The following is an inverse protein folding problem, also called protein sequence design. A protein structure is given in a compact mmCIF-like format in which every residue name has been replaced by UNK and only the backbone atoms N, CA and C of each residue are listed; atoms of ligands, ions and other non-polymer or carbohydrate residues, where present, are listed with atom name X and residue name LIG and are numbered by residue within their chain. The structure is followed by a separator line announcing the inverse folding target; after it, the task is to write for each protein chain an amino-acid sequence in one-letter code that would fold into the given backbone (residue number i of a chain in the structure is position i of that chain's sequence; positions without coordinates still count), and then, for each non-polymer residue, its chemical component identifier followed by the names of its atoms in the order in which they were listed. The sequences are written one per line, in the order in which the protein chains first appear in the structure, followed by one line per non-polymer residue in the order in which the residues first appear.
data_IF_948646483072
#
_entry.id   IF_948646483072
#
_cell.length_a   1.000
_cell.length_b   1.000
_cell.length_c   1.000
_cell.angle_alpha   90.00
_cell.angle_beta   90.00
_cell.angle_gamma   90.00
#
_symmetry.space_group_name_H-M   'P 1'
#
loop_
_entity.id
_entity.type
_entity.pdbx_description
1 polymer ?
#
# COMPACT_ATOMS: atom_id res chain seq x y z
N UNK A 1 -15.10 -8.75 -0.86
CA UNK A 1 -14.31 -8.13 -2.19
C UNK A 1 -12.48 -7.81 -1.24
N UNK A 2 -11.96 -8.94 -0.76
CA UNK A 2 -10.71 -9.34 -0.48
C UNK A 2 -9.74 -9.69 -1.76
N UNK A 3 -10.11 -9.76 -3.21
CA UNK A 3 -9.97 -10.00 -4.47
C UNK A 3 -8.91 -8.83 -5.40
N UNK A 4 -8.83 -7.47 -4.89
CA UNK A 4 -8.39 -6.01 -5.31
C UNK A 4 -7.06 -6.31 -4.66
N UNK A 5 -7.00 -6.68 -3.44
CA UNK A 5 -5.78 -6.11 -2.80
C UNK A 5 -4.63 -6.59 -2.49
N UNK A 6 -4.87 -8.66 -3.48
CA UNK A 6 -3.87 -9.45 -3.72
C UNK A 6 -3.50 -8.94 -5.89
N UNK A 7 -4.05 -8.35 -6.09
CA UNK A 7 -3.97 -8.02 -7.07
C UNK A 7 -2.99 -6.38 -7.54
N UNK A 8 -2.75 -5.22 -6.23
CA UNK A 8 -1.46 -5.07 -6.16
C UNK A 8 -0.15 -5.49 -5.71
N UNK A 9 0.04 -6.64 -5.66
CA UNK A 9 0.81 -7.21 -5.00
C UNK A 9 1.64 -8.76 -5.31
N UNK A 10 1.21 -9.61 -6.41
CA UNK A 10 1.81 -10.87 -6.82
C UNK A 10 0.82 -11.30 -7.88
N UNK A 11 1.77 -11.83 -8.80
CA UNK A 11 1.39 -12.12 -10.14
C UNK A 11 1.35 -11.35 -11.25
N UNK A 12 2.57 -10.77 -12.04
CA UNK A 12 2.29 -9.72 -13.23
C UNK A 12 2.09 -8.47 -13.00
N UNK A 13 2.11 -7.59 -11.44
CA UNK A 13 1.27 -6.47 -11.23
C UNK A 13 2.74 -5.93 -11.34
N UNK A 14 2.79 -4.71 -12.02
CA UNK A 14 4.35 -4.04 -12.17
C UNK A 14 4.47 -3.38 -10.71
N UNK A 15 5.59 -3.11 -10.64
CA UNK A 15 6.05 -2.54 -8.89
C UNK A 15 5.12 -1.34 -9.33
N UNK A 16 4.24 -1.09 -8.35
CA UNK A 16 3.92 0.49 -8.66
C UNK A 16 5.09 1.54 -8.09
N UNK A 17 4.90 2.47 -8.97
CA UNK A 17 6.19 3.28 -8.66
C UNK A 17 6.08 4.39 -7.62
N UNK A 18 7.07 4.41 -6.94
CA UNK A 18 7.08 5.12 -5.94
C UNK A 18 5.59 6.86 -6.12
N UNK A 19 5.73 7.46 -7.54
CA UNK A 19 5.23 8.24 -7.78
C UNK A 19 3.63 8.22 -7.66
N UNK A 20 3.40 6.88 -8.21
CA UNK A 20 1.91 6.59 -8.33
C UNK A 20 1.00 6.26 -6.72
N UNK A 21 2.07 5.54 -5.58
CA UNK A 21 1.64 5.44 -3.92
C UNK A 21 1.69 6.81 -3.53
N UNK A 22 2.51 7.69 -3.81
CA UNK A 22 2.56 9.10 -3.07
C UNK A 22 1.22 10.10 -3.78
N UNK A 23 0.60 9.99 -4.81
CA UNK A 23 -0.05 10.43 -6.04
C UNK A 23 -1.24 9.65 -5.28
N UNK A 24 -1.13 8.57 -4.71
CA UNK A 24 -2.50 7.85 -4.77
C UNK A 24 -2.79 8.19 -2.99
N UNK A 25 -1.82 9.15 -1.50
CA UNK A 25 -2.05 8.84 -0.92
C UNK A 25 -3.13 10.02 -0.11
N UNK A 26 -3.66 10.81 -1.02
CA UNK A 26 -4.25 11.95 -0.78
C UNK A 26 -5.94 11.40 -0.57
N UNK A 27 -5.69 10.49 -1.75
CA UNK A 27 -7.12 9.75 -1.84
C UNK A 27 -7.90 9.37 -0.53
N UNK A 28 -6.57 8.06 0.00
CA UNK A 28 -6.93 6.96 0.99
C UNK A 28 -7.02 8.06 2.13
N UNK A 29 -5.97 9.43 2.16
CA UNK A 29 -6.13 9.92 3.37
C UNK A 29 -8.09 10.50 3.92
N UNK A 30 -8.38 11.14 2.45
CA UNK A 30 -10.07 11.81 1.99
C UNK A 30 -10.57 11.12 2.94
N UNK A 31 -10.79 9.61 1.87
CA UNK A 31 -11.42 8.17 2.28
C UNK A 31 -11.72 7.86 3.73
N UNK A 32 -10.54 7.70 4.64
CA UNK A 32 -10.19 7.21 5.34
C UNK A 32 -10.67 8.45 7.07
N UNK A 33 -10.98 10.10 6.28
CA UNK A 33 -11.42 11.01 7.17
C UNK A 33 -12.79 11.11 7.30
N UNK A 34 -13.49 10.70 5.62
CA UNK A 34 -14.60 10.47 5.15
C UNK A 34 -15.52 9.81 6.21
N UNK A 35 -14.83 8.44 6.38
CA UNK A 35 -15.68 7.52 6.92
C UNK A 35 -15.37 7.50 8.58
N UNK A 36 -14.57 8.19 8.71
CA UNK A 36 -14.45 8.38 10.69
C UNK A 36 -15.35 9.65 10.63
N UNK A 37 -15.83 10.67 9.68
CA UNK A 37 -16.44 11.77 9.97
C UNK A 37 -18.28 10.91 10.11
N UNK A 38 -18.24 9.84 9.18
CA UNK A 38 -18.91 9.02 8.75
C UNK A 38 -19.80 8.48 10.20
N UNK A 39 -18.73 7.88 10.38
CA UNK A 39 -18.92 6.63 12.15
C UNK A 39 -19.34 7.79 12.93
N UNK A 40 -18.39 8.38 12.83
CA UNK A 40 -19.26 9.59 14.38
C UNK A 40 -20.26 10.05 13.88
N UNK A 41 -20.66 10.68 13.29
CA UNK A 41 -22.13 10.83 12.58
C UNK A 41 -23.29 9.20 12.60
N UNK A 42 -23.13 8.16 12.17
CA UNK A 42 -23.71 6.81 12.49
C UNK A 42 -23.58 7.04 14.29
N UNK A 43 -22.40 6.71 15.04
CA UNK A 43 -22.60 6.52 16.26
C UNK A 43 -23.44 7.54 17.64
N UNK A 44 -23.88 9.20 16.76
CA UNK A 44 -24.25 9.94 17.17
C UNK A 44 -26.00 9.57 17.18
N UNK A 45 -26.19 9.28 15.85
CA UNK A 45 -28.12 9.45 15.49
C UNK A 45 -28.34 7.56 15.54
N UNK A 46 -27.47 6.52 15.25
CA UNK A 46 -27.87 4.94 15.40
C UNK A 46 -26.60 4.09 16.17
N UNK A 47 -26.72 4.21 17.41
CA UNK A 47 -25.42 3.63 17.66
C UNK A 47 -25.58 1.81 17.59
N UNK A 48 -26.81 1.06 17.35
CA UNK A 48 -26.91 -0.09 17.42
C UNK A 48 -26.20 -0.42 15.91
N UNK A 49 -26.19 0.64 14.52
CA UNK A 49 -25.91 0.08 13.17
C UNK A 49 -24.30 0.60 12.82
N UNK A 50 -23.55 0.96 14.02
CA UNK A 50 -22.34 1.57 14.60
C UNK A 50 -21.26 0.71 13.89
N UNK A 51 -21.40 -0.98 14.21
CA UNK A 51 -20.54 -1.87 14.24
C UNK A 51 -19.83 -2.29 12.78
N UNK A 52 -20.56 -1.81 11.86
CA UNK A 52 -19.74 -2.62 10.35
C UNK A 52 -19.21 -1.50 10.03
N UNK A 53 -19.62 0.27 10.40
CA UNK A 53 -18.86 1.25 10.24
C UNK A 53 -17.43 1.68 10.90
N UNK A 54 -17.55 0.81 12.72
CA UNK A 54 -16.30 0.76 12.96
C UNK A 54 -15.21 -0.24 12.49
N UNK A 55 -15.82 -1.09 11.57
CA UNK A 55 -14.65 -1.77 10.90
C UNK A 55 -14.54 -1.32 9.89
N UNK A 56 -15.13 -0.85 9.18
CA UNK A 56 -14.55 0.10 8.24
C UNK A 56 -13.96 1.06 8.00
N UNK A 57 -14.20 1.91 9.25
CA UNK A 57 -13.04 2.77 9.22
C UNK A 57 -11.53 2.17 9.86
N UNK A 58 -11.76 1.04 10.79
CA UNK A 58 -10.52 0.50 10.91
C UNK A 58 -9.68 -0.19 10.00
N UNK A 59 -10.55 -0.43 8.68
CA UNK A 59 -9.74 -0.70 7.61
C UNK A 59 -9.02 0.44 7.07
N UNK A 60 -9.73 1.19 6.53
CA UNK A 60 -9.10 2.76 6.20
C UNK A 60 -8.28 3.21 6.53
N UNK A 61 -8.13 2.94 8.10
CA UNK A 61 -6.70 2.93 8.70
C UNK A 61 -5.62 2.14 8.30
N UNK A 62 -5.82 0.91 8.40
CA UNK A 62 -4.86 -0.22 7.99
C UNK A 62 -4.63 0.06 6.59
N UNK A 63 -5.10 0.69 6.24
CA UNK A 63 -5.09 0.40 3.96
C UNK A 63 -3.70 1.77 4.09
N UNK A 64 -4.04 3.16 5.12
CA UNK A 64 -2.98 4.13 5.32
C UNK A 64 -1.88 3.54 5.66
N UNK A 65 -2.04 2.73 7.06
CA UNK A 65 -0.87 2.23 7.44
C UNK A 65 0.14 1.69 6.33
N UNK A 66 -0.54 0.34 5.89
CA UNK A 66 0.08 -0.33 5.09
C UNK A 66 0.96 0.56 3.81
N UNK A 67 0.00 1.85 3.14
CA UNK A 67 1.05 2.79 2.53
C UNK A 67 1.93 3.42 2.97
N UNK A 68 1.80 3.83 3.90
CA UNK A 68 3.18 4.66 4.91
C UNK A 68 4.44 3.16 5.01
N UNK A 69 4.25 2.11 4.70
CA UNK A 69 5.45 0.77 5.11
C UNK A 69 5.80 0.84 3.78
N UNK A 70 4.96 0.41 2.86
CA UNK A 70 5.44 0.50 1.44
C UNK A 70 5.99 2.19 1.46
N UNK A 71 5.68 2.65 1.37
CA UNK A 71 6.46 4.50 1.00
C UNK A 71 7.78 4.35 1.72
N UNK A 72 7.98 4.01 2.63
CA UNK A 72 9.05 4.06 3.16
C UNK A 72 10.84 2.56 2.67
N UNK A 73 9.62 1.51 2.63
CA UNK A 73 10.48 0.37 1.96
C UNK A 73 10.95 1.03 0.53
N UNK A 74 10.08 1.69 -0.19
CA UNK A 74 10.37 2.24 -1.48
C UNK A 74 11.57 3.39 -1.21
N UNK A 75 11.43 4.35 -0.16
CA UNK A 75 12.54 5.03 -0.22
C UNK A 75 14.25 4.50 0.23
N UNK A 76 13.83 3.13 0.91
CA UNK A 76 14.95 2.96 1.08
C UNK A 76 15.68 2.20 0.00
N UNK A 77 15.04 1.85 -0.92
CA UNK A 77 15.62 0.82 -2.18
C UNK A 77 15.97 1.92 -2.78
N UNK A 78 15.11 3.01 -3.07
CA UNK A 78 15.63 4.07 -4.28
C UNK A 78 17.12 4.68 -3.60
N UNK A 79 17.25 4.91 -2.10
CA UNK A 79 18.42 5.36 -2.04
C UNK A 79 19.49 4.19 -1.84
N UNK A 80 19.19 2.91 -1.58
CA UNK A 80 20.40 1.67 -1.72
C UNK A 80 20.79 1.67 -3.54
N UNK A 81 19.66 1.58 -4.09
CA UNK A 81 20.26 1.68 -5.97
C UNK A 81 20.70 2.75 -6.66
N UNK A 82 20.38 4.37 -5.40
CA UNK A 82 21.07 5.22 -6.15
C UNK A 82 22.71 4.93 -5.48
N UNK A 83 22.91 4.80 -4.01
CA UNK A 83 24.27 4.40 -3.46
C UNK A 83 24.77 3.00 -4.11
N UNK A 84 24.29 2.16 -5.01
CA UNK A 84 25.26 1.36 -5.36
C UNK A 84 24.86 1.03 -6.45
N UNK A 85 24.64 1.53 -7.93
CA UNK A 85 24.77 1.59 -9.04
C UNK A 85 24.73 -0.06 -10.20
N UNK A 86 26.61 -0.26 -9.33
CA UNK A 86 27.20 -1.12 -9.40
C UNK A 86 26.63 -2.87 -9.08
N UNK A 87 26.04 -2.53 -7.85
CA UNK A 87 25.61 -3.98 -7.10
C UNK A 87 24.79 -4.33 -8.07
N UNK A 88 23.43 -3.60 -8.56
CA UNK A 88 22.22 -3.75 -8.91
C UNK A 88 22.49 -5.00 -10.40
N UNK A 89 23.14 -3.98 -11.11
CA UNK A 89 24.16 -4.97 -12.41
C UNK A 89 24.07 -6.33 -11.81
N UNK A 90 24.66 -6.84 -10.80
CA UNK A 90 25.05 -8.24 -10.64
C UNK A 90 24.26 -8.60 -9.54
N UNK A 91 23.27 -8.36 -9.08
CA UNK A 91 21.95 -9.06 -8.39
C UNK A 91 21.60 -9.16 -9.74
N UNK A 92 20.59 -8.77 -10.72
CA UNK A 92 19.81 -8.39 -11.57
C UNK A 92 20.55 -10.19 -12.59
N UNK A 93 21.69 -10.22 -12.86
CA UNK A 93 22.43 -11.06 -13.22
C UNK A 93 21.99 -12.50 -12.78
N UNK A 94 22.36 -12.64 -11.28
CA UNK A 94 22.56 -13.60 -10.26
C UNK A 94 21.08 -14.26 -10.69
N UNK A 95 20.29 -13.10 -9.97
CA UNK A 95 18.44 -13.74 -10.02
C UNK A 95 18.34 -13.73 -11.51
N UNK A 96 18.95 -13.75 -12.80
CA UNK A 96 18.01 -13.74 -14.03
C UNK A 96 18.70 -15.30 -14.33
N UNK A 97 20.60 -15.80 -14.10
CA UNK A 97 20.62 -16.68 -14.08
C UNK A 97 20.56 -17.88 -13.05
N UNK A 98 19.50 -17.49 -12.14
CA UNK A 98 18.81 -18.38 -10.78
C UNK A 98 17.60 -18.71 -11.67
N UNK A 99 17.09 -17.96 -12.67
CA UNK A 99 15.62 -17.93 -12.97
C UNK A 99 15.54 -18.47 -14.11
N UNK A 100 16.33 -18.39 -15.28
CA UNK A 100 16.73 -18.75 -16.50
C UNK A 100 17.71 -20.12 -16.28
N UNK A 101 18.35 -20.19 -15.79
CA UNK A 101 19.90 -21.69 -15.47
C UNK A 101 19.21 -22.89 -15.42
N UNK A 102 18.11 -23.26 -15.77
CA UNK A 102 17.37 -24.77 -15.80
C UNK A 102 17.59 -25.48 -17.28
#
# INVERSE_FOLDING_TARGET
MISDLLAFGGVGAHPVQPKELAAARPLYECRAALLAAHLAHVEATSPADAGPHRIAAARAQGELAWLAVREAEERTYAEYTRANPAGLGRDLKEMVASFFGR
#
